data_IF_240646161417
#
_entry.id   IF_240646161417
#
_cell.length_a   1.000
_cell.length_b   1.000
_cell.length_c   1.000
_cell.angle_alpha   90.00
_cell.angle_beta   90.00
_cell.angle_gamma   90.00
#
_symmetry.space_group_name_H-M   'P 1'
#
loop_
_entity.id
_entity.type
_entity.pdbx_description
1 polymer ?
#
# COMPACT_ATOMS: atom_id res chain seq x y z
N UNK A 1 -29.90 9.92 -50.10
CA UNK A 1 -30.63 11.16 -49.19
C UNK A 1 -30.86 11.72 -50.35
N UNK A 2 -32.32 11.75 -49.86
CA UNK A 2 -33.57 12.64 -51.11
C UNK A 2 -33.78 14.37 -50.25
N UNK A 3 -33.76 14.83 -51.50
CA UNK A 3 -33.95 16.19 -51.36
C UNK A 3 -34.96 16.94 -49.91
N UNK A 4 -35.43 15.63 -49.90
CA UNK A 4 -36.64 16.01 -48.68
C UNK A 4 -36.17 15.91 -46.97
N UNK A 5 -35.35 14.63 -47.06
CA UNK A 5 -34.75 14.19 -46.33
C UNK A 5 -34.11 15.09 -45.83
N UNK A 6 -33.02 15.59 -46.75
CA UNK A 6 -31.65 16.44 -46.25
C UNK A 6 -32.06 17.92 -45.87
N UNK A 7 -33.57 18.71 -45.96
CA UNK A 7 -34.40 19.63 -45.41
C UNK A 7 -34.80 19.20 -44.17
N UNK A 8 -35.72 18.25 -43.85
CA UNK A 8 -36.35 17.70 -42.86
C UNK A 8 -34.68 17.99 -41.88
N UNK A 9 -33.44 16.98 -41.90
CA UNK A 9 -32.67 17.26 -41.02
C UNK A 9 -31.92 18.45 -40.71
N UNK A 10 -31.99 19.49 -41.67
CA UNK A 10 -31.70 20.82 -41.46
C UNK A 10 -32.60 21.59 -40.42
N UNK A 11 -34.09 21.27 -41.14
CA UNK A 11 -34.76 22.26 -40.16
C UNK A 11 -35.30 21.44 -38.88
N UNK A 12 -34.43 20.10 -38.20
CA UNK A 12 -35.02 19.27 -36.88
C UNK A 12 -33.33 20.24 -36.25
N UNK A 13 -32.36 20.04 -37.02
CA UNK A 13 -30.68 20.64 -36.75
C UNK A 13 -31.31 22.37 -35.77
N UNK A 14 -31.62 22.81 -36.73
CA UNK A 14 -31.97 24.42 -36.22
C UNK A 14 -32.85 24.39 -35.65
N UNK A 15 -33.66 24.38 -34.71
CA UNK A 15 -34.96 23.70 -34.25
C UNK A 15 -33.92 23.07 -33.05
N UNK A 16 -32.92 22.68 -32.73
CA UNK A 16 -32.63 21.74 -31.76
C UNK A 16 -31.21 23.03 -31.13
N UNK A 17 -30.56 23.78 -31.98
CA UNK A 17 -30.10 25.14 -31.66
C UNK A 17 -30.95 25.97 -31.17
N UNK A 18 -31.44 26.61 -32.03
CA UNK A 18 -32.96 27.31 -31.80
C UNK A 18 -33.15 27.29 -29.78
N UNK A 19 -33.54 25.57 -29.85
CA UNK A 19 -34.10 25.66 -28.44
C UNK A 19 -32.90 25.56 -27.50
N UNK A 20 -31.67 25.07 -27.84
CA UNK A 20 -30.82 24.48 -26.78
C UNK A 20 -29.55 25.13 -26.57
N UNK A 21 -28.93 26.07 -27.51
CA UNK A 21 -27.85 26.66 -27.52
C UNK A 21 -28.54 28.06 -27.51
N UNK A 22 -29.34 28.60 -28.21
CA UNK A 22 -29.39 30.36 -28.65
C UNK A 22 -30.05 31.25 -26.48
N UNK A 23 -30.39 29.81 -25.87
CA UNK A 23 -30.65 30.87 -24.74
C UNK A 23 -29.50 30.77 -23.79
N UNK A 24 -28.44 29.52 -23.89
CA UNK A 24 -27.16 29.61 -23.45
C UNK A 24 -26.13 30.83 -23.53
N UNK A 25 -26.82 31.55 -24.80
CA UNK A 25 -25.67 32.67 -25.71
C UNK A 25 -26.48 34.17 -24.65
N UNK A 26 -28.14 33.83 -24.79
CA UNK A 26 -29.02 35.21 -24.01
C UNK A 26 -28.48 35.39 -22.94
N UNK A 27 -29.03 34.69 -22.09
CA UNK A 27 -28.71 34.43 -20.30
C UNK A 27 -27.46 35.06 -20.08
N UNK A 28 -26.23 34.76 -20.82
CA UNK A 28 -24.92 34.71 -20.40
C UNK A 28 -24.35 33.40 -19.63
N UNK A 29 -24.89 32.82 -19.89
CA UNK A 29 -25.01 31.32 -18.74
C UNK A 29 -23.38 30.55 -19.10
N UNK A 30 -22.99 30.69 -20.60
CA UNK A 30 -21.42 29.88 -20.71
C UNK A 30 -20.74 31.23 -21.54
N UNK A 31 -19.64 31.15 -20.50
CA UNK A 31 -18.27 32.32 -21.46
C UNK A 31 -17.41 31.50 -21.89
N UNK A 32 -17.98 31.16 -23.77
CA UNK A 32 -17.36 30.56 -24.30
C UNK A 32 -17.34 31.13 -25.92
N UNK A 33 -16.91 32.36 -25.70
CA UNK A 33 -17.33 33.06 -27.27
C UNK A 33 -16.87 32.05 -28.17
N UNK A 34 -15.64 31.25 -28.60
CA UNK A 34 -15.21 30.18 -29.52
C UNK A 34 -16.50 29.22 -29.66
N UNK A 35 -16.79 28.66 -28.47
CA UNK A 35 -17.92 27.54 -28.66
C UNK A 35 -18.94 28.25 -29.59
N UNK A 36 -19.67 29.30 -29.26
CA UNK A 36 -20.10 29.73 -30.13
C UNK A 36 -20.33 30.37 -31.24
N UNK A 37 -18.96 30.77 -31.26
CA UNK A 37 -18.26 31.17 -33.05
C UNK A 37 -18.59 29.38 -33.53
N UNK A 38 -17.71 28.32 -33.22
CA UNK A 38 -18.06 27.07 -33.73
C UNK A 38 -19.31 26.56 -33.75
N UNK A 39 -19.89 26.74 -32.66
CA UNK A 39 -21.51 26.16 -33.15
C UNK A 39 -22.18 27.11 -34.15
N UNK A 40 -22.27 28.21 -34.12
CA UNK A 40 -22.65 29.52 -35.56
C UNK A 40 -22.19 28.83 -36.67
N UNK A 41 -20.96 28.60 -36.93
CA UNK A 41 -20.01 27.97 -38.35
C UNK A 41 -20.75 26.83 -38.42
N UNK A 42 -20.94 25.58 -37.75
CA UNK A 42 -21.34 24.39 -37.76
C UNK A 42 -22.83 24.46 -38.59
N UNK A 43 -23.67 25.12 -38.17
CA UNK A 43 -24.50 25.53 -38.53
C UNK A 43 -25.51 26.27 -39.65
N UNK A 44 -24.06 26.98 -40.31
CA UNK A 44 -24.29 27.57 -40.96
C UNK A 44 -23.72 26.86 -42.47
N UNK A 45 -23.19 25.50 -41.96
CA UNK A 45 -22.16 24.24 -43.25
C UNK A 45 -23.48 23.40 -42.64
N UNK A 46 -24.54 23.37 -42.38
CA UNK A 46 -25.94 22.09 -42.27
C UNK A 46 -25.54 20.68 -42.04
N UNK A 47 -24.82 20.73 -41.06
CA UNK A 47 -24.07 19.49 -40.76
C UNK A 47 -23.98 19.12 -39.43
N UNK A 48 -24.72 18.22 -39.26
CA UNK A 48 -24.54 17.55 -37.49
C UNK A 48 -23.44 16.94 -36.98
N UNK A 49 -22.76 16.48 -38.35
CA UNK A 49 -20.98 16.17 -37.73
C UNK A 49 -20.35 17.32 -37.03
N UNK A 50 -20.45 18.29 -37.62
CA UNK A 50 -20.23 19.45 -37.44
C UNK A 50 -20.13 20.40 -35.99
N UNK A 51 -21.56 20.26 -35.63
CA UNK A 51 -22.06 20.60 -34.75
C UNK A 51 -21.98 19.71 -33.85
N UNK A 52 -22.03 18.27 -34.00
CA UNK A 52 -21.71 17.42 -32.86
C UNK A 52 -20.28 17.25 -32.46
N UNK A 53 -19.12 17.64 -33.24
CA UNK A 53 -17.75 17.74 -33.30
C UNK A 53 -17.46 19.09 -32.59
N UNK A 54 -18.45 20.28 -32.85
CA UNK A 54 -18.46 21.35 -31.83
C UNK A 54 -18.63 21.33 -30.59
N UNK A 55 -19.76 20.78 -30.29
CA UNK A 55 -20.13 20.43 -28.97
C UNK A 55 -18.83 19.13 -28.32
N UNK A 56 -18.57 18.31 -28.69
CA UNK A 56 -17.61 17.24 -28.14
C UNK A 56 -16.40 18.41 -27.66
N UNK A 57 -16.10 19.58 -28.55
CA UNK A 57 -14.45 20.29 -28.34
C UNK A 57 -15.13 21.19 -27.20
N UNK A 58 -16.05 21.77 -27.04
CA UNK A 58 -17.09 22.70 -26.01
C UNK A 58 -16.72 22.09 -24.70
N UNK A 59 -17.07 20.57 -24.57
CA UNK A 59 -17.03 19.88 -23.81
C UNK A 59 -16.03 19.65 -22.94
N UNK A 60 -14.78 19.84 -24.08
CA UNK A 60 -13.20 19.91 -23.72
C UNK A 60 -12.76 21.09 -22.95
N UNK A 61 -13.61 21.69 -22.60
CA UNK A 61 -13.15 23.14 -22.38
C UNK A 61 -14.41 23.85 -21.57
N UNK A 62 -14.69 22.79 -20.47
CA UNK A 62 -15.64 23.18 -19.66
C UNK A 62 -14.76 23.84 -18.23
N UNK A 63 -13.72 23.48 -18.01
CA UNK A 63 -13.33 24.21 -16.82
C UNK A 63 -12.77 25.29 -17.16
N UNK A 64 -12.62 25.93 -18.56
CA UNK A 64 -12.50 27.36 -18.39
C UNK A 64 -13.77 27.91 -18.80
N UNK A 65 -15.18 27.50 -19.68
CA UNK A 65 -16.19 28.34 -20.02
C UNK A 65 -17.06 28.07 -18.69
N UNK A 66 -16.87 27.12 -17.64
CA UNK A 66 -17.54 26.99 -16.05
C UNK A 66 -19.62 27.10 -16.67
N UNK A 67 -19.73 26.45 -17.60
CA UNK A 67 -21.65 26.70 -17.65
C UNK A 67 -21.77 26.10 -16.83
N UNK A 68 -23.16 26.13 -16.26
CA UNK A 68 -24.02 25.94 -15.09
C UNK A 68 -23.71 23.81 -15.93
N UNK A 69 -24.07 23.24 -14.97
CA UNK A 69 -24.07 21.97 -14.95
C UNK A 69 -25.66 21.28 -15.86
N UNK A 70 -26.58 21.70 -15.34
CA UNK A 70 -27.64 21.79 -16.15
C UNK A 70 -27.83 22.08 -17.81
N UNK A 71 -27.29 23.40 -18.38
CA UNK A 71 -26.84 23.50 -19.52
C UNK A 71 -25.79 22.61 -20.21
N UNK A 72 -24.77 21.94 -19.37
CA UNK A 72 -24.23 20.29 -19.96
C UNK A 72 -25.25 19.43 -20.52
N UNK A 73 -25.64 19.36 -18.91
CA UNK A 73 -26.72 18.17 -19.39
C UNK A 73 -27.94 18.24 -20.44
N UNK A 74 -28.49 19.58 -20.56
CA UNK A 74 -29.24 19.89 -21.83
C UNK A 74 -28.47 19.53 -23.28
N UNK A 75 -27.05 19.99 -23.38
CA UNK A 75 -26.64 20.10 -24.34
C UNK A 75 -25.90 18.84 -24.77
N UNK A 76 -25.93 17.80 -23.69
CA UNK A 76 -25.82 16.43 -24.39
C UNK A 76 -26.68 15.95 -24.62
N UNK A 77 -27.97 15.98 -23.59
CA UNK A 77 -28.90 15.47 -24.28
C UNK A 77 -29.42 15.86 -25.90
N UNK A 78 -29.40 16.84 -26.62
CA UNK A 78 -29.66 17.26 -28.01
C UNK A 78 -28.35 16.79 -28.39
N UNK A 79 -27.27 16.36 -27.96
CA UNK A 79 -25.95 15.88 -28.90
C UNK A 79 -25.34 15.48 -28.31
N UNK A 80 -26.19 13.80 -28.09
CA UNK A 80 -25.43 12.71 -27.76
C UNK A 80 -24.54 11.68 -27.92
N UNK A 81 -24.15 12.00 -29.31
CA UNK A 81 -22.80 11.01 -29.77
C UNK A 81 -21.70 12.32 -29.41
N UNK A 82 -22.00 13.70 -28.94
CA UNK A 82 -20.56 14.18 -29.01
C UNK A 82 -19.68 13.58 -27.63
N UNK A 83 -20.33 12.70 -26.82
CA UNK A 83 -19.31 12.45 -25.48
C UNK A 83 -18.70 11.30 -26.19
N UNK A 84 -19.18 10.73 -27.38
CA UNK A 84 -18.11 9.23 -28.06
C UNK A 84 -17.39 9.95 -28.87
N UNK A 85 -17.36 11.35 -29.87
CA UNK A 85 -16.50 11.81 -30.55
C UNK A 85 -14.79 12.52 -30.20
N UNK A 86 -13.99 11.47 -30.78
CA UNK A 86 -12.62 11.59 -30.06
C UNK A 86 -11.82 12.97 -30.30
N UNK A 87 -11.42 13.38 -29.66
CA UNK A 87 -10.42 14.94 -29.79
C UNK A 87 -8.87 14.38 -29.28
N UNK A 88 -8.21 13.85 -30.19
CA UNK A 88 -6.71 13.94 -30.22
C UNK A 88 -6.77 12.47 -29.66
N UNK A 89 -7.56 11.32 -30.07
CA UNK A 89 -7.53 10.75 -29.58
C UNK A 89 -7.97 10.39 -28.46
N UNK A 90 -8.31 11.49 -27.62
CA UNK A 90 -9.71 10.99 -26.13
C UNK A 90 -10.74 10.88 -26.13
N UNK A 91 -11.56 10.88 -25.46
CA UNK A 91 -13.21 11.27 -25.50
C UNK A 91 -12.95 12.47 -24.11
N UNK A 92 -14.36 13.89 -24.38
CA UNK A 92 -14.10 14.62 -23.88
C UNK A 92 -14.24 14.62 -22.04
N UNK A 93 -14.50 13.42 -21.67
CA UNK A 93 -14.77 13.18 -20.21
C UNK A 93 -13.11 13.10 -19.50
N UNK A 94 -12.11 12.87 -20.60
CA UNK A 94 -10.81 12.48 -20.73
C UNK A 94 -9.98 13.63 -21.06
N UNK A 95 -10.43 14.66 -21.85
CA UNK A 95 -9.71 15.83 -21.55
C UNK A 95 -9.90 16.87 -20.63
N UNK A 96 -11.00 16.84 -19.64
CA UNK A 96 -11.28 17.20 -18.15
C UNK A 96 -9.81 17.77 -17.17
N UNK A 97 -9.36 16.43 -17.14
CA UNK A 97 -8.42 16.13 -16.86
C UNK A 97 -6.41 16.78 -16.99
N UNK A 98 -6.94 17.12 -18.22
CA UNK A 98 -5.85 17.48 -18.95
C UNK A 98 -5.89 19.49 -18.97
N UNK A 99 -6.88 20.20 -18.56
CA UNK A 99 -7.84 21.23 -18.58
C UNK A 99 -5.96 22.42 -17.36
N UNK A 100 -6.22 22.99 -18.22
CA UNK A 100 -5.83 23.94 -16.93
C UNK A 100 -6.11 24.43 -15.64
N UNK A 101 -7.35 24.71 -15.69
CA UNK A 101 -8.19 24.52 -14.30
C UNK A 101 -8.48 23.29 -14.14
N UNK A 102 -7.82 22.41 -13.74
CA UNK A 102 -8.45 20.43 -13.12
C UNK A 102 -9.59 21.09 -12.01
N UNK A 103 -9.28 21.54 -11.16
CA UNK A 103 -10.26 22.06 -9.84
C UNK A 103 -11.76 22.04 -10.36
N UNK A 104 -11.95 23.08 -11.06
CA UNK A 104 -13.23 23.59 -11.83
C UNK A 104 -13.92 22.35 -12.83
N UNK A 105 -12.65 21.79 -14.05
CA UNK A 105 -13.16 21.10 -14.80
C UNK A 105 -13.61 19.28 -14.13
N UNK A 106 -13.22 19.01 -13.12
CA UNK A 106 -13.33 17.97 -12.61
C UNK A 106 -14.81 17.66 -11.79
N UNK A 107 -15.41 18.87 -11.69
CA UNK A 107 -16.99 18.70 -10.67
C UNK A 107 -17.67 18.43 -12.17
N UNK A 108 -17.41 18.30 -13.82
CA UNK A 108 -18.54 18.24 -14.92
C UNK A 108 -18.24 16.01 -14.81
N UNK A 109 -17.23 15.52 -14.34
CA UNK A 109 -17.33 14.19 -14.78
C UNK A 109 -17.60 13.31 -14.08
N UNK A 110 -18.94 13.43 -13.22
CA UNK A 110 -19.63 13.18 -12.48
C UNK A 110 -20.97 12.98 -13.86
N UNK A 111 -21.26 14.30 -14.30
CA UNK A 111 -22.37 14.75 -14.78
C UNK A 111 -21.85 14.29 -16.39
N UNK A 112 -21.09 14.25 -16.79
CA UNK A 112 -20.13 13.75 -18.33
C UNK A 112 -20.22 12.35 -18.28
N UNK A 113 -19.96 11.36 -17.20
CA UNK A 113 -20.12 9.74 -16.75
C UNK A 113 -21.27 9.27 -16.84
N UNK A 114 -22.45 9.90 -15.93
CA UNK A 114 -23.85 9.94 -15.62
C UNK A 114 -24.48 9.68 -17.03
N UNK A 115 -24.64 11.22 -17.80
CA UNK A 115 -25.37 11.54 -19.22
C UNK A 115 -24.68 10.03 -20.27
N UNK A 116 -22.92 9.83 -19.80
CA UNK A 116 -22.69 9.19 -20.89
C UNK A 116 -22.87 7.67 -20.48
N UNK A 117 -23.12 7.25 -19.15
CA UNK A 117 -23.72 5.97 -19.23
C UNK A 117 -25.03 5.46 -20.39
N UNK A 118 -25.91 6.37 -20.29
CA UNK A 118 -27.51 6.69 -21.22
C UNK A 118 -27.20 6.48 -22.58
N UNK A 119 -26.09 7.04 -23.27
CA UNK A 119 -25.49 6.33 -24.35
C UNK A 119 -24.42 5.62 -24.84
N UNK A 120 -24.13 4.86 -24.00
CA UNK A 120 -22.97 3.96 -23.99
C UNK A 120 -21.60 4.30 -24.43
N UNK A 121 -21.63 5.10 -23.76
CA UNK A 121 -20.33 6.01 -24.08
C UNK A 121 -18.55 5.00 -23.09
N UNK A 122 -17.86 4.80 -24.68
CA UNK A 122 -16.98 4.15 -24.43
C UNK A 122 -17.20 2.14 -25.01
N UNK A 123 -18.52 2.30 -25.00
CA UNK A 123 -19.02 0.91 -25.12
C UNK A 123 -19.40 0.06 -23.80
N UNK A 124 -20.23 -1.29 -23.84
CA UNK A 124 -20.36 -1.99 -22.88
C UNK A 124 -18.98 -1.94 -21.48
N UNK A 125 -19.91 -1.64 -20.38
CA UNK A 125 -18.94 -1.58 -19.18
C UNK A 125 -18.05 -0.48 -18.74
N UNK A 126 -18.13 0.02 -19.52
CA UNK A 126 -17.11 1.22 -19.52
C UNK A 126 -17.69 2.50 -18.73
N UNK A 127 -18.86 2.38 -18.20
CA UNK A 127 -19.29 3.37 -17.40
C UNK A 127 -19.37 4.63 -17.47
N UNK A 128 -19.81 5.05 -18.79
CA UNK A 128 -19.79 6.69 -19.39
C UNK A 128 -18.54 6.79 -19.96
N UNK A 129 -17.40 5.87 -19.98
CA UNK A 129 -16.41 6.54 -20.50
C UNK A 129 -15.14 6.73 -19.47
N UNK A 130 -15.28 6.49 -18.32
CA UNK A 130 -15.01 6.88 -17.09
C UNK A 130 -13.58 5.44 -16.92
N UNK A 131 -13.84 4.30 -17.13
CA UNK A 131 -12.82 3.26 -17.66
C UNK A 131 -12.39 2.95 -18.92
N UNK A 132 -12.57 3.92 -19.96
CA UNK A 132 -11.69 3.81 -20.87
C UNK A 132 -10.22 4.44 -21.12
N UNK A 133 -9.24 3.82 -20.99
CA UNK A 133 -7.66 4.35 -20.81
C UNK A 133 -7.60 5.15 -21.90
N UNK A 134 -6.93 6.12 -21.64
CA UNK A 134 -6.03 7.35 -22.44
C UNK A 134 -4.50 6.74 -22.10
N UNK A 135 -3.78 6.76 -22.77
CA UNK A 135 -2.17 6.65 -22.29
C UNK A 135 -2.09 5.83 -21.07
N UNK A 136 -2.59 4.88 -21.08
CA UNK A 136 -2.60 3.41 -20.17
C UNK A 136 -3.45 3.87 -18.75
N UNK A 137 -3.98 4.73 -18.79
CA UNK A 137 -5.01 4.74 -17.60
C UNK A 137 -6.22 5.35 -17.97
N UNK A 138 -7.40 5.31 -16.96
CA UNK A 138 -8.36 5.38 -16.83
C UNK A 138 -8.70 6.78 -16.49
N UNK A 139 -9.85 7.10 -16.12
CA UNK A 139 -10.00 8.42 -15.39
C UNK A 139 -10.58 8.18 -14.31
N UNK A 140 -10.21 7.19 -13.45
CA UNK A 140 -10.01 6.85 -12.13
C UNK A 140 -8.93 6.61 -11.56
N UNK A 141 -8.12 6.10 -12.41
CA UNK A 141 -6.63 5.94 -12.16
C UNK A 141 -6.33 7.53 -11.86
N UNK A 142 -6.40 8.44 -13.37
CA UNK A 142 -6.39 10.12 -13.48
C UNK A 142 -6.68 10.46 -12.24
N UNK A 143 -7.85 10.69 -12.18
CA UNK A 143 -8.68 11.15 -10.43
C UNK A 143 -7.27 10.42 -8.94
N UNK A 144 -7.04 9.84 -9.36
CA UNK A 144 -6.06 9.22 -7.73
C UNK A 144 -4.32 10.25 -7.93
N UNK A 145 -3.99 9.97 -8.76
CA UNK A 145 -3.20 10.48 -9.38
C UNK A 145 -2.71 12.21 -9.28
N UNK A 146 -3.72 12.91 -9.96
CA UNK A 146 -3.38 14.25 -10.23
C UNK A 146 -4.53 14.90 -9.33
N UNK A 147 -4.37 16.52 -9.03
CA UNK A 147 -5.55 17.47 -8.68
C UNK A 147 -5.57 17.70 -7.31
N UNK A 148 -6.46 18.92 -6.72
CA UNK A 148 -6.31 18.85 -4.81
C UNK A 148 -7.42 17.84 -4.96
N UNK A 149 -6.72 17.58 -3.53
CA UNK A 149 -6.75 16.40 -2.44
C UNK A 149 -8.82 16.43 -2.40
N UNK A 150 -9.11 17.67 -1.99
CA UNK A 150 -10.22 17.62 -1.27
C UNK A 150 -11.51 17.38 -2.72
N UNK A 151 -11.18 18.51 -3.67
CA UNK A 151 -11.94 18.75 -4.67
C UNK A 151 -12.17 17.31 -5.84
N UNK A 152 -10.85 16.71 -5.82
CA UNK A 152 -11.10 15.26 -6.35
C UNK A 152 -11.61 13.83 -5.21
N UNK A 153 -11.49 13.99 -3.96
CA UNK A 153 -12.30 13.68 -3.07
C UNK A 153 -13.48 13.66 -3.23
N UNK A 154 -14.69 15.09 -3.14
CA UNK A 154 -15.66 15.21 -3.84
C UNK A 154 -16.27 14.33 -4.99
N UNK A 155 -15.36 14.45 -6.08
CA UNK A 155 -15.42 14.00 -6.95
C UNK A 155 -16.14 12.39 -7.05
N UNK A 156 -14.72 11.61 -6.42
CA UNK A 156 -14.44 9.99 -6.31
C UNK A 156 -16.09 10.14 -4.77
N UNK A 157 -16.42 10.90 -4.47
CA UNK A 157 -17.60 10.26 -3.51
C UNK A 157 -19.14 10.45 -4.09
N UNK A 158 -18.76 11.58 -4.69
CA UNK A 158 -19.92 11.58 -6.06
C UNK A 158 -20.01 10.44 -7.00
N UNK A 159 -19.22 10.02 -7.54
CA UNK A 159 -18.89 8.28 -8.18
C UNK A 159 -19.21 7.29 -8.07
N UNK A 160 -18.57 7.16 -6.40
CA UNK A 160 -19.28 6.05 -5.42
C UNK A 160 -20.62 6.32 -5.40
N UNK A 161 -21.38 7.12 -4.70
CA UNK A 161 -22.88 7.45 -5.01
C UNK A 161 -23.79 7.40 -5.84
N UNK A 162 -22.99 7.35 -7.56
CA UNK A 162 -24.25 7.34 -8.73
C UNK A 162 -23.60 5.79 -8.79
N UNK A 163 -23.08 5.39 -8.40
CA UNK A 163 -22.68 3.29 -8.50
C UNK A 163 -21.29 3.56 -9.56
N UNK A 164 -20.48 4.72 -10.23
CA UNK A 164 -20.10 4.47 -10.89
C UNK A 164 -18.50 4.08 -10.44
N UNK A 165 -18.29 4.56 -9.01
CA UNK A 165 -17.06 3.94 -8.60
C UNK A 165 -17.46 2.75 -7.76
N UNK A 166 -16.87 1.80 -7.28
CA UNK A 166 -17.42 0.52 -6.85
C UNK A 166 -15.74 0.44 -6.08
N UNK A 167 -16.13 -0.85 -4.88
CA UNK A 167 -14.93 -1.12 -3.56
C UNK A 167 -14.13 -1.85 -4.97
N UNK A 168 -14.51 -2.61 -5.78
CA UNK A 168 -13.95 -3.67 -6.40
C UNK A 168 -12.67 -2.58 -7.44
N UNK A 169 -13.28 -1.73 -7.63
CA UNK A 169 -12.32 -0.95 -8.45
C UNK A 169 -11.05 -1.01 -7.60
N UNK A 170 -10.93 -0.02 -6.66
CA UNK A 170 -10.02 0.07 -5.64
C UNK A 170 -8.83 -1.03 -6.27
N UNK A 171 -9.10 -2.36 -5.96
CA UNK A 171 -8.01 -3.10 -6.12
C UNK A 171 -7.73 -3.44 -7.94
N UNK A 172 -9.09 -3.36 -8.88
CA UNK A 172 -8.96 -3.60 -10.14
C UNK A 172 -8.00 -3.17 -10.86
N UNK A 173 -8.70 -1.55 -10.50
CA UNK A 173 -7.46 -0.36 -11.25
C UNK A 173 -6.80 0.24 -10.75
N UNK A 174 -5.82 -0.43 -9.52
CA UNK A 174 -4.41 -0.42 -8.23
C UNK A 174 -4.82 1.23 -7.67
N UNK A 175 -6.01 1.42 -7.53
CA UNK A 175 -6.12 3.43 -6.92
C UNK A 175 -5.84 3.55 -6.25
N UNK A 176 -4.88 2.44 -4.69
CA UNK A 176 -4.10 2.85 -3.66
C UNK A 176 -2.98 3.33 -4.27
N UNK A 177 -2.42 2.99 -5.58
CA UNK A 177 -0.97 2.75 -6.29
C UNK A 177 -0.71 3.69 -6.62
N UNK A 178 -2.14 4.95 -7.22
CA UNK A 178 -1.97 5.86 -8.21
C UNK A 178 -2.42 7.26 -7.02
N UNK A 179 -3.13 6.94 -5.83
CA UNK A 179 -3.23 7.57 -5.15
C UNK A 179 -1.69 8.13 -4.01
N UNK A 180 -0.35 7.34 -4.11
CA UNK A 180 0.42 7.53 -3.85
C UNK A 180 1.42 8.41 -4.70
N UNK A 181 0.79 9.26 -5.65
CA UNK A 181 1.63 9.79 -6.51
C UNK A 181 1.69 11.33 -6.05
N UNK A 182 0.18 12.01 -5.99
CA UNK A 182 0.27 12.83 -5.40
C UNK A 182 0.94 13.08 -4.04
N UNK A 183 1.29 14.54 -3.49
CA UNK A 183 1.76 15.20 -2.60
C UNK A 183 0.65 15.06 -1.57
N UNK A 184 -0.54 15.88 -1.83
CA UNK A 184 -2.03 16.12 -1.34
C UNK A 184 -3.26 15.00 -1.84
N UNK A 185 -2.86 13.50 -1.47
CA UNK A 185 -3.63 12.48 -1.75
C UNK A 185 -4.25 11.81 -0.64
N UNK A 186 -3.81 11.93 0.50
CA UNK A 186 -4.11 11.34 1.88
C UNK A 186 -5.55 11.20 2.17
N UNK A 187 -6.43 12.14 1.77
CA UNK A 187 -7.80 12.26 2.19
C UNK A 187 -8.15 11.11 0.88
N UNK A 188 -8.06 10.93 -0.50
CA UNK A 188 -7.81 9.85 -1.33
C UNK A 188 -7.66 8.31 -0.81
N UNK A 189 -6.59 8.53 -0.66
CA UNK A 189 -6.11 7.51 0.25
C UNK A 189 -6.82 6.66 1.26
N UNK A 190 -6.91 7.59 2.05
CA UNK A 190 -7.90 7.44 3.58
C UNK A 190 -9.26 6.69 3.38
N UNK A 191 -9.80 7.74 1.79
CA UNK A 191 -11.20 7.32 2.04
C UNK A 191 -11.71 5.60 1.12
N UNK A 192 -10.42 5.32 0.08
CA UNK A 192 -10.42 4.12 -0.68
C UNK A 192 -10.45 3.32 0.87
N UNK A 193 -9.68 3.47 1.53
CA UNK A 193 -9.14 2.08 3.02
C UNK A 193 -10.42 2.16 3.71
N UNK A 194 -11.12 3.07 3.62
CA UNK A 194 -12.90 3.66 4.82
C UNK A 194 -13.75 2.59 3.91
N UNK A 195 -13.54 2.41 2.51
CA UNK A 195 -14.46 1.87 1.25
C UNK A 195 -14.18 0.39 1.38
N UNK A 196 -12.70 0.20 1.48
CA UNK A 196 -12.76 -1.43 1.42
C UNK A 196 -11.25 -1.44 2.15
N UNK A 197 -11.39 -1.94 3.32
CA UNK A 197 -9.97 -1.83 4.57
C UNK A 197 -9.17 -2.86 4.03
N UNK A 198 -9.45 -4.02 3.55
CA UNK A 198 -9.06 -4.94 2.73
C UNK A 198 -8.09 -5.06 1.67
N UNK A 199 -8.33 -3.78 0.65
CA UNK A 199 -7.80 -3.37 -0.35
C UNK A 199 -6.02 -3.50 -0.14
N UNK A 200 -5.58 -3.00 0.96
CA UNK A 200 -3.89 -2.85 1.21
C UNK A 200 -3.53 -3.94 0.79
N UNK A 201 -3.96 -5.03 1.85
CA UNK A 201 -3.73 -6.89 1.39
C UNK A 201 -3.72 -7.15 0.11
N UNK A 202 -5.11 -6.95 -0.57
CA UNK A 202 -5.78 -7.52 -1.92
C UNK A 202 -4.77 -6.76 -3.29
N UNK A 203 -4.41 -5.18 -2.85
CA UNK A 203 -4.00 -4.55 -3.74
C UNK A 203 -2.63 -5.32 -4.34
N UNK A 204 -2.62 -5.86 -5.67
CA UNK A 204 -1.25 -6.37 -6.42
C UNK A 204 -0.49 -6.07 -7.42
N UNK A 205 0.10 -5.13 -7.66
CA UNK A 205 0.57 -5.01 -9.23
C UNK A 205 1.47 -5.89 -9.78
N UNK A 206 1.14 -6.83 -10.81
CA UNK A 206 1.39 -7.69 -10.76
C UNK A 206 1.49 -9.04 -9.46
N UNK A 207 2.83 -9.35 -8.86
CA UNK A 207 3.01 -10.30 -7.83
C UNK A 207 3.33 -9.16 -7.00
N UNK A 208 3.87 -8.03 -6.84
CA UNK A 208 4.24 -7.18 -5.62
C UNK A 208 3.25 -6.20 -5.07
N UNK A 209 3.48 -6.15 -3.86
CA UNK A 209 2.46 -5.52 -2.73
C UNK A 209 2.56 -3.76 -3.08
N UNK A 210 1.84 -2.77 -2.53
CA UNK A 210 1.86 -1.57 -3.10
C UNK A 210 3.28 -0.84 -2.94
N UNK A 211 3.63 -1.18 -2.44
CA UNK A 211 4.98 -1.01 -1.17
C UNK A 211 6.42 -1.30 -2.31
N UNK A 212 6.19 -2.34 -2.60
CA UNK A 212 7.70 -2.85 -3.89
C UNK A 212 7.22 -2.47 -5.51
N UNK A 213 5.89 -2.46 -5.61
CA UNK A 213 5.54 -1.80 -7.03
C UNK A 213 5.82 -0.67 -6.80
N UNK A 214 5.36 0.71 -6.55
CA UNK A 214 5.62 1.65 -6.13
C UNK A 214 7.46 1.75 -6.38
N UNK A 215 8.22 1.14 -5.34
CA UNK A 215 9.39 1.09 -5.27
C UNK A 215 10.35 0.74 -6.72
N UNK A 216 9.71 -0.26 -7.56
CA UNK A 216 10.15 -0.46 -8.36
C UNK A 216 9.65 0.05 -9.50
N UNK A 217 8.70 0.17 -9.85
CA UNK A 217 8.27 1.40 -11.24
C UNK A 217 8.64 2.51 -11.30
N UNK A 218 8.83 3.42 -10.02
CA UNK A 218 8.97 4.72 -10.27
C UNK A 218 10.25 5.18 -9.04
N UNK A 219 11.79 4.35 -9.45
CA UNK A 219 12.68 4.15 -8.99
C UNK A 219 13.44 5.47 -8.38
N UNK A 220 12.87 6.93 -9.22
CA UNK A 220 13.64 8.06 -8.74
C UNK A 220 12.71 8.81 -7.88
N UNK A 221 11.11 8.69 -7.46
CA UNK A 221 10.36 9.01 -7.02
C UNK A 221 10.30 9.00 -5.41
N UNK A 222 11.04 9.66 -4.70
CA UNK A 222 11.56 9.56 -3.50
C UNK A 222 9.98 9.77 -2.80
N UNK A 223 9.25 11.00 -3.53
CA UNK A 223 7.89 11.80 -2.77
C UNK A 223 6.98 10.41 -2.81
N UNK A 224 7.02 9.88 -4.10
CA UNK A 224 5.71 8.59 -3.67
C UNK A 224 5.88 7.45 -2.96
N UNK A 225 7.39 6.83 -2.53
CA UNK A 225 7.59 6.11 -1.28
C UNK A 225 7.15 6.69 0.10
N UNK A 226 7.74 8.07 0.49
CA UNK A 226 6.92 8.83 1.18
C UNK A 226 5.72 8.90 1.47
N UNK A 227 4.96 8.89 0.62
CA UNK A 227 3.48 9.07 0.82
C UNK A 227 2.88 8.07 0.69
N UNK A 228 3.48 6.96 0.52
CA UNK A 228 2.30 5.53 0.32
C UNK A 228 2.70 4.94 1.69
N UNK A 229 4.34 5.43 2.50
CA UNK A 229 4.80 5.29 4.03
C UNK A 229 3.62 6.13 4.78
N UNK A 230 3.85 7.32 4.86
CA UNK A 230 2.92 8.02 5.53
C UNK A 230 1.31 7.48 5.36
N UNK A 231 0.68 7.45 4.26
CA UNK A 231 -0.74 6.85 4.15
C UNK A 231 -0.40 5.38 5.07
N UNK A 232 0.11 4.51 4.21
CA UNK A 232 0.19 3.62 5.30
C UNK A 232 0.12 2.67 6.27
N UNK A 233 1.24 3.77 6.83
CA UNK A 233 1.91 3.79 8.15
C UNK A 233 0.25 3.55 9.41
N UNK A 234 -0.60 4.64 8.64
CA UNK A 234 -2.16 4.67 9.48
C UNK A 234 -2.54 3.31 9.48
N UNK A 235 -2.85 2.22 8.71
CA UNK A 235 -3.32 0.85 8.78
C UNK A 235 -2.72 -0.18 8.58
N UNK A 236 -1.72 -0.19 8.40
CA UNK A 236 -0.75 -1.87 7.99
C UNK A 236 0.86 -0.87 8.72
N UNK A 237 0.93 -0.91 9.72
CA UNK A 237 2.42 -0.65 9.83
C UNK A 237 3.88 -1.68 9.02
N UNK A 238 3.50 -3.06 8.85
CA UNK A 238 4.09 -4.31 8.82
C UNK A 238 4.95 -3.71 7.25
N UNK A 239 3.93 -3.15 6.51
CA UNK A 239 4.33 -2.88 4.94
C UNK A 239 5.95 -2.71 4.59
N UNK A 240 6.34 -2.00 5.36
CA UNK A 240 7.99 -1.83 5.41
C UNK A 240 8.94 -2.94 5.21
N UNK A 241 8.86 -4.10 6.08
CA UNK A 241 9.33 -5.43 6.30
C UNK A 241 8.33 -6.53 5.30
N UNK A 242 7.75 -5.82 4.98
CA UNK A 242 6.76 -7.30 3.74
C UNK A 242 8.14 -7.72 2.59
N UNK A 243 8.11 -8.97 2.90
CA UNK A 243 8.94 -9.70 1.75
C UNK A 243 8.41 -9.85 0.24
N UNK A 244 8.93 -9.11 -1.06
CA UNK A 244 8.52 -9.98 -2.45
C UNK A 244 10.10 -10.27 -2.71
N UNK A 245 9.93 -11.72 -2.79
CA UNK A 245 11.64 -12.72 -3.22
C UNK A 245 11.99 -12.52 -1.73
N UNK A 246 13.76 -12.03 -2.62
CA UNK A 246 14.83 -12.06 -1.55
C UNK A 246 14.64 -11.04 -0.40
N UNK A 247 14.22 -9.68 -0.59
CA UNK A 247 14.02 -8.30 -0.36
C UNK A 247 12.84 -8.02 0.47
N UNK A 248 13.12 -7.23 1.37
CA UNK A 248 11.89 -6.69 2.39
C UNK A 248 11.80 -5.05 0.97
N UNK A 249 10.67 -4.67 1.83
CA UNK A 249 10.65 -3.00 1.05
C UNK A 249 11.68 -2.22 1.41
N UNK A 250 11.71 -2.01 2.62
CA UNK A 250 12.68 -1.59 3.13
C UNK A 250 14.34 -1.67 2.30
N UNK A 251 14.99 -3.02 2.42
CA UNK A 251 15.79 -3.39 1.88
C UNK A 251 16.14 -2.79 0.24
N UNK A 252 14.98 -3.07 -0.35
CA UNK A 252 14.42 -2.39 -1.62
C UNK A 252 14.74 -0.68 -1.97
N UNK A 253 13.95 0.08 -0.73
CA UNK A 253 14.11 1.48 -0.93
C UNK A 253 15.72 1.59 -0.72
N UNK A 254 16.39 0.72 0.71
CA UNK A 254 17.45 1.86 1.02
C UNK A 254 18.60 1.45 -0.57
N UNK A 255 18.74 0.11 -1.10
CA UNK A 255 19.38 0.45 -2.49
C UNK A 255 18.86 1.32 -3.18
N UNK A 256 18.03 1.76 -3.38
CA UNK A 256 17.50 2.76 -4.11
C UNK A 256 18.37 4.48 -4.03
N UNK A 257 17.82 4.52 -2.72
CA UNK A 257 17.65 6.02 -2.09
C UNK A 257 18.87 6.34 -1.22
N UNK A 258 19.16 5.02 -1.04
CA UNK A 258 20.91 4.87 0.00
C UNK A 258 20.05 5.39 1.39
N UNK A 259 20.97 6.44 2.02
CA UNK A 259 20.71 7.76 2.95
C UNK A 259 19.83 8.28 3.25
N UNK A 260 19.10 8.64 2.17
CA UNK A 260 17.49 9.51 2.15
C UNK A 260 16.37 8.61 3.06
N UNK A 261 16.37 7.22 2.85
CA UNK A 261 15.89 6.34 3.16
C UNK A 261 15.60 6.87 4.38
N UNK A 262 16.60 6.93 5.66
CA UNK A 262 16.49 6.99 6.52
C UNK A 262 16.17 8.60 7.10
N UNK A 263 16.05 9.43 6.73
CA UNK A 263 15.67 10.69 6.46
C UNK A 263 13.89 10.59 6.11
N UNK A 264 13.30 9.95 5.02
CA UNK A 264 12.24 9.23 5.46
C UNK A 264 11.42 8.90 5.89
N UNK A 265 11.93 7.82 6.36
CA UNK A 265 11.63 7.11 7.78
C UNK A 265 10.99 8.13 9.21
N UNK A 266 12.16 9.03 9.46
CA UNK A 266 12.22 10.00 10.56
C UNK A 266 11.18 10.84 10.29
N UNK A 267 10.81 11.16 8.95
CA UNK A 267 9.24 12.28 8.69
C UNK A 267 8.35 11.54 9.02
N UNK A 268 8.36 10.41 8.82
CA UNK A 268 6.83 9.45 8.79
C UNK A 268 6.53 8.89 10.60
N UNK A 269 7.94 8.18 11.10
CA UNK A 269 7.43 8.04 12.20
C UNK A 269 7.76 8.84 13.33
N UNK A 270 7.18 9.27 13.64
CA UNK A 270 6.88 9.87 15.29
C UNK A 270 6.89 9.33 16.39
N UNK A 271 7.50 9.89 17.47
CA UNK A 271 7.98 9.14 18.45
C UNK A 271 6.66 8.93 19.47
N UNK A 272 5.50 9.52 19.27
CA UNK A 272 4.52 9.22 19.77
C UNK A 272 3.57 8.19 19.20
N UNK A 273 4.08 7.36 17.94
CA UNK A 273 3.30 6.36 17.01
C UNK A 273 3.03 5.08 18.03
N UNK A 274 4.14 4.98 19.01
CA UNK A 274 4.68 3.63 20.17
C UNK A 274 4.96 2.43 19.15
N UNK A 275 5.48 2.79 18.02
CA UNK A 275 5.75 1.88 17.34
C UNK A 275 6.93 1.17 17.62
N UNK A 276 6.80 -0.40 17.73
CA UNK A 276 8.12 -0.52 17.80
C UNK A 276 9.15 -1.14 16.81
N UNK A 277 9.63 -0.21 16.68
CA UNK A 277 10.63 0.15 14.99
C UNK A 277 11.75 -1.42 15.35
N UNK A 278 12.29 -0.64 16.25
CA UNK A 278 13.76 -1.82 16.46
C UNK A 278 13.56 -3.14 16.81
N UNK A 279 12.20 -3.40 17.11
CA UNK A 279 11.60 -4.92 17.48
C UNK A 279 11.81 -5.17 15.44
N UNK A 280 11.23 -4.61 14.86
CA UNK A 280 11.08 -4.88 13.22
C UNK A 280 12.18 -5.28 12.40
N UNK A 281 12.71 -3.94 12.91
CA UNK A 281 14.34 -4.46 12.54
C UNK A 281 15.19 -5.44 12.84
N UNK A 282 15.09 -5.86 14.12
CA UNK A 282 15.89 -6.92 14.43
C UNK A 282 15.64 -8.30 13.44
N UNK A 283 14.25 -8.51 13.27
CA UNK A 283 13.48 -9.49 12.79
C UNK A 283 13.86 -9.87 11.43
N UNK A 284 13.72 -8.80 11.01
CA UNK A 284 13.50 -8.63 9.74
C UNK A 284 14.73 -8.22 8.09
N UNK A 285 15.40 -7.24 9.14
CA UNK A 285 16.54 -5.83 8.61
C UNK A 285 18.09 -5.93 9.40
N UNK A 286 18.22 -7.31 10.38
CA UNK A 286 19.36 -7.02 11.63
C UNK A 286 20.72 -6.31 11.56
N UNK A 287 20.57 -6.60 10.01
CA UNK A 287 22.14 -5.55 9.68
C UNK A 287 22.29 -4.25 9.36
N UNK A 288 20.91 -3.40 9.57
CA UNK A 288 20.17 -2.06 10.27
C UNK A 288 20.22 -1.99 11.06
N UNK A 289 20.44 -2.71 12.11
CA UNK A 289 20.04 -2.49 13.48
C UNK A 289 20.60 -1.33 14.52
N UNK A 290 22.09 -0.62 14.15
CA UNK A 290 22.91 -0.14 14.49
C UNK A 290 22.65 1.31 13.74
N UNK A 291 22.19 1.11 12.33
CA UNK A 291 21.68 2.21 12.06
C UNK A 291 20.44 3.03 12.46
N UNK A 292 19.86 2.13 12.41
CA UNK A 292 18.28 2.66 12.99
C UNK A 292 18.49 3.15 14.50
N UNK A 293 19.15 2.32 15.55
CA UNK A 293 19.55 2.84 16.58
C UNK A 293 20.17 4.11 17.15
N UNK A 294 20.70 4.24 15.95
CA UNK A 294 21.21 5.75 15.78
C UNK A 294 19.66 6.85 15.33
N UNK A 295 19.11 6.52 14.31
CA UNK A 295 18.09 7.16 14.17
C UNK A 295 17.03 7.30 14.79
N UNK A 296 16.42 6.14 15.77
CA UNK A 296 15.17 5.87 16.11
C UNK A 296 15.82 5.74 17.94
N UNK A 297 16.43 6.12 18.20
CA UNK A 297 16.98 5.87 19.70
C UNK A 297 15.66 5.56 20.53
N UNK A 298 14.58 6.77 21.16
CA UNK A 298 13.43 6.21 21.58
C UNK A 298 12.82 5.09 21.41
N UNK A 299 12.64 4.50 20.43
CA UNK A 299 12.14 2.90 20.09
C UNK A 299 13.06 2.44 21.12
N UNK A 300 13.93 2.44 21.79
CA UNK A 300 14.43 1.56 22.38
C UNK A 300 13.62 1.00 23.81
N UNK A 301 12.62 1.80 24.13
CA UNK A 301 11.96 1.63 25.55
C UNK A 301 11.02 1.07 25.14
N UNK A 302 10.16 0.89 23.77
CA UNK A 302 9.24 0.27 23.19
C UNK A 302 9.26 -1.01 23.61
N UNK A 303 7.93 -1.78 23.80
CA UNK A 303 7.68 -2.92 23.69
C UNK A 303 6.99 -3.75 22.30
N UNK A 304 7.30 -4.77 21.95
CA UNK A 304 7.01 -5.41 20.75
C UNK A 304 5.21 -5.85 21.08
N UNK A 305 4.58 -6.75 20.38
CA UNK A 305 2.75 -7.26 19.96
C UNK A 305 3.07 -8.25 21.26
N UNK A 306 4.19 -8.42 21.93
CA UNK A 306 4.20 -9.66 22.74
C UNK A 306 4.19 -9.16 24.57
N UNK A 307 4.68 -7.81 24.36
CA UNK A 307 5.28 -7.19 25.97
C UNK A 307 6.85 -7.34 25.56
N UNK A 308 7.65 -7.40 24.65
CA UNK A 308 9.18 -8.01 24.86
C UNK A 308 9.55 -6.66 24.72
N UNK A 309 10.76 -6.30 25.93
CA UNK A 309 12.01 -5.40 25.40
C UNK A 309 12.49 -6.15 24.36
N UNK A 310 14.00 -4.52 23.46
CA UNK A 310 14.38 -4.94 22.99
C UNK A 310 15.74 -6.09 23.24
N UNK A 311 16.24 -6.16 24.36
CA UNK A 311 16.78 -6.55 25.02
C UNK A 311 16.67 -8.15 25.15
N UNK A 312 14.90 -8.61 25.57
CA UNK A 312 14.30 -9.67 25.43
C UNK A 312 14.58 -10.35 24.16
N UNK A 313 13.84 -9.57 22.57
CA UNK A 313 13.88 -10.01 21.76
C UNK A 313 15.51 -10.20 20.66
N UNK A 314 16.57 -9.80 21.33
CA UNK A 314 17.85 -9.71 21.57
C UNK A 314 18.11 -11.12 21.61
N UNK A 315 17.91 -11.39 22.61
CA UNK A 315 18.29 -12.72 23.40
C UNK A 315 17.55 -13.90 23.21
N UNK A 316 16.52 -13.85 22.62
CA UNK A 316 15.24 -14.74 22.48
C UNK A 316 15.11 -15.10 20.81
N UNK A 317 15.15 -14.28 19.74
CA UNK A 317 15.88 -13.82 18.19
C UNK A 317 16.90 -14.89 17.71
N UNK A 318 17.00 -15.42 17.00
CA UNK A 318 18.33 -15.91 16.01
C UNK A 318 19.06 -14.60 15.45
N UNK A 319 18.21 -14.08 14.93
CA UNK A 319 18.87 -12.36 14.10
C UNK A 319 19.70 -11.74 15.50
N UNK A 320 18.57 -12.15 16.62
CA UNK A 320 18.92 -10.82 17.68
C UNK A 320 20.46 -11.41 18.25
N UNK A 321 20.32 -12.49 18.66
CA UNK A 321 21.65 -13.13 18.54
C UNK A 321 22.81 -13.01 17.97
N UNK A 322 22.66 -12.98 16.48
CA UNK A 322 23.89 -12.57 15.57
C UNK A 322 24.01 -10.68 16.03
N UNK A 323 23.58 -10.16 16.34
CA UNK A 323 23.59 -8.88 16.66
C UNK A 323 24.44 -8.88 17.80
N UNK A 324 24.45 -9.39 18.70
CA UNK A 324 24.72 -9.70 20.24
C UNK A 324 26.25 -10.25 19.93
N UNK A 325 26.50 -11.01 19.02
CA UNK A 325 27.77 -11.72 18.57
C UNK A 325 28.96 -10.64 18.34
N UNK A 326 28.03 -9.74 16.96
CA UNK A 326 28.74 -8.97 16.50
C UNK A 326 29.70 -7.63 17.77
N UNK A 327 28.62 -7.95 18.47
CA UNK A 327 29.15 -6.87 19.58
C UNK A 327 28.68 -7.14 21.60
N UNK A 328 29.59 -7.76 21.50
CA UNK A 328 29.44 -8.33 23.30
C UNK A 328 29.10 -7.47 24.23
N UNK A 329 29.47 -6.25 24.00
CA UNK A 329 29.39 -5.12 25.34
C UNK A 329 28.09 -5.16 25.34
N UNK A 330 27.02 -5.19 24.24
CA UNK A 330 26.17 -5.36 24.70
C UNK A 330 24.98 -5.95 26.20
N UNK A 331 25.09 -7.63 26.29
CA UNK A 331 24.69 -8.44 27.06
C UNK A 331 25.38 -8.28 28.30
N UNK A 332 27.11 -7.81 27.97
CA UNK A 332 28.13 -7.71 29.27
C UNK A 332 27.40 -6.39 30.01
N UNK A 333 26.73 -5.61 29.72
CA UNK A 333 26.27 -4.43 30.83
C UNK A 333 24.53 -4.48 31.06
N UNK A 334 24.27 -5.90 30.63
CA UNK A 334 22.90 -5.68 31.59
C UNK A 334 22.89 -5.95 33.16
N UNK A 335 21.48 -5.32 33.71
CA UNK A 335 21.83 -5.23 35.54
C UNK A 335 20.79 -6.80 35.64
N UNK A 336 21.01 -6.79 37.16
CA UNK A 336 20.27 -7.68 37.77
C UNK A 336 19.13 -7.89 37.14
N UNK A 337 18.17 -6.65 37.20
CA UNK A 337 16.60 -7.06 36.80
C UNK A 337 16.50 -7.50 35.43
N UNK A 338 17.48 -7.22 34.21
CA UNK A 338 17.14 -7.16 33.02
C UNK A 338 17.63 -8.83 32.53
N UNK A 339 18.72 -9.56 33.18
CA UNK A 339 18.82 -10.63 33.37
C UNK A 339 17.86 -11.64 33.82
N UNK A 340 17.28 -10.56 35.21
CA UNK A 340 15.61 -11.58 35.89
C UNK A 340 14.56 -11.70 35.12
N UNK A 341 14.41 -10.80 34.29
CA UNK A 341 13.45 -10.70 33.50
C UNK A 341 12.83 -11.43 32.33
N UNK A 342 11.81 -12.38 32.65
CA UNK A 342 11.42 -13.24 32.11
C UNK A 342 10.90 -12.82 30.91
N UNK A 343 10.98 -13.57 29.48
CA UNK A 343 10.52 -13.08 28.32
C UNK A 343 9.09 -13.30 28.49
N UNK A 344 8.00 -12.51 27.69
CA UNK A 344 6.51 -12.54 28.42
C UNK A 344 5.79 -13.65 27.53
N UNK A 345 6.70 -13.89 26.03
CA UNK A 345 6.26 -14.96 25.58
C UNK A 345 6.71 -16.13 25.92
N UNK A 346 7.78 -16.61 26.23
CA UNK A 346 8.56 -17.66 26.46
C UNK A 346 8.42 -18.35 27.71
N UNK A 347 8.18 -17.37 28.65
CA UNK A 347 8.63 -17.33 30.27
C UNK A 347 9.79 -17.85 30.39
N UNK A 348 10.60 -17.84 29.70
CA UNK A 348 12.26 -17.81 30.01
C UNK A 348 12.92 -16.86 30.41
N UNK A 349 14.07 -17.43 31.42
CA UNK A 349 15.13 -15.92 31.64
C UNK A 349 15.49 -16.12 30.34
N UNK A 350 16.54 -15.08 30.43
CA UNK A 350 17.07 -14.26 29.80
C UNK A 350 18.50 -15.32 29.28
N UNK A 351 19.17 -16.30 29.84
CA UNK A 351 20.51 -17.37 29.36
C UNK A 351 19.74 -18.94 29.36
N UNK A 352 18.57 -19.41 29.58
CA UNK A 352 17.83 -20.17 29.06
C UNK A 352 17.03 -19.43 27.76
N UNK A 353 16.79 -18.51 27.38
CA UNK A 353 15.82 -18.27 25.91
C UNK A 353 17.26 -18.06 24.83
N UNK A 354 18.22 -17.46 25.60
CA UNK A 354 19.82 -17.66 24.55
C UNK A 354 20.09 -19.31 24.17
N UNK A 355 19.65 -20.31 24.99
CA UNK A 355 20.61 -21.34 25.13
C UNK A 355 19.19 -22.23 24.44
N UNK A 356 17.79 -21.94 24.53
CA UNK A 356 16.92 -22.76 24.07
C UNK A 356 16.56 -22.65 22.26
N UNK A 357 16.88 -22.08 21.59
CA UNK A 357 17.48 -21.59 19.83
C UNK A 357 18.04 -22.83 19.92
N UNK A 358 17.50 -22.97 18.68
CA UNK A 358 18.17 -24.60 17.00
C UNK A 358 19.97 -23.89 17.50
N UNK A 359 20.41 -23.20 17.38
CA UNK A 359 22.07 -21.69 17.24
C UNK A 359 21.98 -21.47 18.67
N UNK A 360 21.47 -22.34 19.65
CA UNK A 360 21.82 -21.73 21.27
C UNK A 360 23.35 -21.64 21.17
N UNK A 361 23.19 -20.08 21.90
CA UNK A 361 24.21 -19.67 21.97
C UNK A 361 25.06 -19.52 23.05
N UNK A 362 25.92 -21.00 23.61
CA UNK A 362 26.39 -21.21 24.83
C UNK A 362 27.39 -20.46 25.88
N UNK A 363 28.37 -19.24 24.63
CA UNK A 363 28.47 -18.25 25.18
C UNK A 363 27.73 -17.03 25.60
N UNK A 364 26.65 -16.71 25.53
CA UNK A 364 26.13 -15.42 25.52
C UNK A 364 25.67 -16.30 26.75
N UNK A 365 24.78 -17.43 26.83
CA UNK A 365 24.25 -18.09 28.33
C UNK A 365 24.68 -18.02 29.57
N UNK A 366 26.43 -18.29 29.16
CA UNK A 366 27.13 -18.18 30.06
C UNK A 366 27.46 -17.43 30.60
N UNK A 367 27.63 -16.49 29.98
CA UNK A 367 28.21 -14.92 30.41
C UNK A 367 27.26 -14.37 31.42
N UNK A 368 25.65 -14.46 30.73
CA UNK A 368 24.88 -14.33 31.71
C UNK A 368 24.64 -14.69 32.86
N UNK A 369 24.81 -16.09 32.86
CA UNK A 369 25.34 -16.87 34.22
C UNK A 369 26.13 -16.33 35.13
N UNK A 370 27.12 -16.35 34.62
CA UNK A 370 28.21 -15.42 35.06
C UNK A 370 28.48 -14.12 35.59
N UNK A 371 27.20 -13.39 35.44
CA UNK A 371 27.08 -11.90 35.87
C UNK A 371 25.89 -12.18 36.69
N UNK A 372 25.23 -13.17 37.12
CA UNK A 372 24.02 -13.55 38.03
C UNK A 372 23.71 -15.08 38.42
N UNK A 373 24.84 -15.91 38.94
CA UNK A 373 24.55 -17.00 39.08
C UNK A 373 23.08 -17.37 39.67
N UNK A 374 22.25 -16.75 40.43
CA UNK A 374 21.26 -17.06 40.86
C UNK A 374 20.00 -17.44 40.77
N UNK A 375 19.81 -16.81 39.41
CA UNK A 375 19.54 -17.65 38.25
C UNK A 375 19.19 -18.90 38.03
N UNK A 376 19.95 -19.47 38.00
CA UNK A 376 20.49 -20.85 37.56
C UNK A 376 20.24 -21.65 39.16
N UNK A 377 20.21 -21.08 40.08
CA UNK A 377 19.92 -21.62 41.12
C UNK A 377 17.60 -21.74 41.62
N UNK A 378 17.08 -20.58 40.95
CA UNK A 378 16.07 -20.88 40.82
C UNK A 378 15.12 -21.32 39.55
N UNK A 379 16.35 -21.36 38.47
CA UNK A 379 16.14 -22.45 37.56
C UNK A 379 15.41 -23.87 37.54
N UNK A 380 16.68 -24.32 38.58
CA UNK A 380 16.52 -25.50 39.09
C UNK A 380 15.65 -25.75 40.06
N UNK A 381 15.66 -25.16 41.09
CA UNK A 381 14.71 -25.04 42.15
C UNK A 381 13.20 -25.19 41.22
N UNK A 382 12.96 -24.95 40.19
CA UNK A 382 11.58 -24.97 39.34
C UNK A 382 10.94 -27.06 39.04
N UNK A 383 10.11 -27.09 40.04
CA UNK A 383 9.79 -28.32 40.12
C UNK A 383 9.44 -29.61 38.55
N UNK A 384 9.38 -28.59 37.91
CA UNK A 384 8.80 -29.12 36.45
C UNK A 384 10.30 -29.29 35.58
N UNK A 385 11.57 -28.89 35.95
CA UNK A 385 12.55 -28.80 35.53
C UNK A 385 13.26 -30.09 36.01
N UNK A 386 13.50 -30.33 37.51
CA UNK A 386 13.84 -30.96 38.44
C UNK A 386 13.16 -32.05 38.25
N UNK A 387 11.93 -32.59 38.10
CA UNK A 387 11.47 -33.51 37.45
C UNK A 387 11.53 -34.03 35.84
N UNK A 388 11.91 -33.28 35.01
CA UNK A 388 12.25 -33.49 33.39
C UNK A 388 13.71 -33.87 33.38
N UNK A 389 14.73 -33.19 33.98
CA UNK A 389 16.17 -33.75 34.28
C UNK A 389 16.23 -35.05 35.19
N UNK A 390 15.41 -35.67 36.03
CA UNK A 390 15.29 -36.75 36.71
C UNK A 390 14.71 -37.88 36.33
N UNK A 391 13.52 -37.65 34.97
CA UNK A 391 13.14 -38.39 34.12
C UNK A 391 14.52 -38.75 33.08
N UNK A 392 15.09 -37.67 32.85
CA UNK A 392 16.53 -37.65 32.10
C UNK A 392 17.14 -39.38 32.30
N UNK A 393 18.21 -38.30 33.64
CA UNK A 393 18.77 -38.95 34.50
C UNK A 393 18.85 -41.21 34.71
N UNK A 394 17.36 -41.00 35.04
CA UNK A 394 16.76 -42.56 35.07
C UNK A 394 17.26 -43.22 33.56
N UNK A 395 16.34 -41.98 33.08
CA UNK A 395 16.27 -42.57 31.17
C UNK A 395 18.26 -42.85 30.49
N UNK A 396 18.95 -42.03 31.05
CA UNK A 396 20.31 -42.60 30.80
C UNK A 396 20.83 -43.89 32.13
N UNK A 397 20.40 -43.95 32.91
CA UNK A 397 21.33 -44.91 33.64
C UNK A 397 20.64 -46.30 33.22
N UNK A 398 19.63 -46.40 32.84
CA UNK A 398 19.25 -47.40 32.55
C UNK A 398 19.66 -47.65 31.09
N UNK A 399 19.87 -46.63 30.27
CA UNK A 399 20.72 -47.19 28.91
C UNK A 399 22.07 -47.62 29.23
N UNK A 400 22.89 -47.21 30.15
CA UNK A 400 24.73 -47.34 30.52
C UNK A 400 24.22 -48.64 31.37
N UNK A 401 23.26 -48.77 32.44
CA UNK A 401 22.98 -50.02 32.73
C UNK A 401 22.65 -51.63 31.88
N UNK A 402 21.94 -51.42 30.91
CA UNK A 402 21.63 -51.99 29.46
C UNK A 402 23.33 -52.05 28.74
N UNK A 403 23.89 -51.24 28.27
CA UNK A 403 25.61 -51.10 28.03
C UNK A 403 26.50 -52.49 28.32
N UNK A 404 26.51 -52.01 29.86
CA UNK A 404 27.43 -52.88 31.13
C UNK A 404 26.71 -54.05 30.37
N UNK A 405 25.50 -54.40 30.44
CA UNK A 405 25.30 -55.70 30.72
C UNK A 405 25.43 -56.62 29.52
N UNK A 406 25.72 -56.03 28.19
CA UNK A 406 25.38 -56.45 26.82
C UNK A 406 27.03 -56.36 26.89
N UNK A 407 28.39 -55.58 27.63
CA UNK A 407 29.59 -55.61 27.24
C UNK A 407 29.96 -57.27 28.03
N UNK A 408 29.11 -57.16 29.50
CA UNK A 408 29.58 -58.15 30.69
C UNK A 408 29.30 -59.68 29.98
N UNK A 409 28.21 -59.71 28.74
CA UNK A 409 27.60 -60.92 28.12
C UNK A 409 28.78 -61.30 27.00
N UNK A 410 28.81 -59.81 26.35
CA UNK A 410 30.02 -60.34 25.34
C UNK A 410 31.57 -61.05 25.84
N UNK A 411 31.80 -60.32 26.66
CA UNK A 411 33.03 -60.95 27.66
C UNK A 411 33.30 -62.19 28.22
N UNK A 412 32.00 -63.00 28.75
CA UNK A 412 31.61 -64.13 28.95
C UNK A 412 31.73 -65.32 28.10
N UNK A 413 31.65 -64.91 26.71
CA UNK A 413 31.51 -65.54 25.68
C UNK A 413 32.58 -65.44 24.74
N UNK A 414 33.70 -65.04 25.24
CA UNK A 414 35.24 -65.25 24.52
C UNK A 414 36.06 -65.94 25.43
N UNK A 415 35.70 -66.67 26.70
CA UNK A 415 36.21 -67.63 27.26
C UNK A 415 35.98 -69.28 27.35
N UNK A 416 35.38 -69.56 26.34
CA UNK A 416 35.09 -70.72 26.10
C UNK A 416 35.62 -71.79 24.50
N UNK A 417 36.08 -70.81 23.64
CA UNK A 417 36.97 -72.03 22.62
C UNK A 417 38.26 -71.41 22.62
N UNK A 418 39.56 -72.10 22.85
CA UNK A 418 40.55 -72.08 22.35
C UNK A 418 41.78 -72.95 23.44
N UNK A 419 41.10 -74.14 23.24
CA UNK A 419 42.28 -74.93 23.90
C UNK A 419 42.15 -76.40 23.03
N UNK A 420 43.18 -76.43 22.04
CA UNK A 420 43.61 -77.24 21.46
C UNK A 420 45.12 -76.75 20.78
#
# INVERSE_FOLDING_TARGET
>A
MSIREALEESTNLLSKIEKHILPLQEEQQWNDEEFFMDVTLAAVKNSEHCITKAVADALTRLGASRPNEILVQELIRAFPDALKQRIDGKLPLQCLLDATDKNWSSQYIVTLAVEGMKHDVGGANMRGGILCSSNWENILQQLCSVGNDRYILDVLKHLHEKGLLRKEDICEFHLLYYACHGNDSSLRFEYFMELDPEALDNTRYGDMSLMHALLTNHSDREDYFKNCLKYTMKFQKDLLFQKNGPLTAFKRASKRFNAYVMRILREVFLETDGYPLLHKVILHEPDYFNQFVTWFPWTIHLRDENGRTITQLLLSSTAGREILEKNPLSYMKLNVEEIEAKDPLTTLKPFAAVASGNDGKLNISFQLLRQNPTVLDEFISNPYVTAKLNKRSHKSANQEQGKEKSRRKKLRGRNLFDVE
#
